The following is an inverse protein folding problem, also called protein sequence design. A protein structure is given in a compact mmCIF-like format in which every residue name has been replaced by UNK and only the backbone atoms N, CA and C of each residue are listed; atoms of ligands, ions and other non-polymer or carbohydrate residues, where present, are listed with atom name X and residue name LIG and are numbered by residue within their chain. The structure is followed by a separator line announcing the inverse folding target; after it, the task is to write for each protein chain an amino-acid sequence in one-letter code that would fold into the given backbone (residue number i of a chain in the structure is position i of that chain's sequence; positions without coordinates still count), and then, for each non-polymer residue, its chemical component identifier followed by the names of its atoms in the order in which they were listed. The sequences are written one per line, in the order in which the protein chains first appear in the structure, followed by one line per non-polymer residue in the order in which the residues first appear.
data_IF_850978909916
#
_entry.id   IF_850978909916
#
_cell.length_a   1.000
_cell.length_b   1.000
_cell.length_c   1.000
_cell.angle_alpha   90.00
_cell.angle_beta   90.00
_cell.angle_gamma   90.00
#
_symmetry.space_group_name_H-M   'P 1'
#
loop_
_entity.id
_entity.type
_entity.pdbx_description
1 polymer ?
#
# COMPACT_ATOMS: atom_id res chain seq x y z
N UNK A 1 54.28 -37.33 -23.36
CA UNK A 1 54.63 -36.88 -22.19
C UNK A 1 55.11 -35.42 -21.55
N UNK A 2 54.03 -34.59 -20.75
CA UNK A 2 53.38 -35.10 -19.54
C UNK A 2 54.02 -34.63 -18.42
N UNK A 3 54.25 -34.00 -18.05
CA UNK A 3 54.17 -32.73 -16.56
C UNK A 3 55.27 -31.95 -16.68
N UNK A 4 55.35 -30.37 -16.11
CA UNK A 4 54.60 -30.14 -15.63
C UNK A 4 53.76 -29.18 -15.33
N UNK A 5 52.50 -29.10 -14.87
CA UNK A 5 51.62 -28.46 -14.48
C UNK A 5 50.77 -28.70 -13.40
N UNK A 6 51.47 -28.56 -12.56
CA UNK A 6 51.38 -28.74 -11.13
C UNK A 6 51.45 -27.93 -9.91
N UNK A 7 51.39 -26.42 -10.18
CA UNK A 7 52.20 -25.62 -9.22
C UNK A 7 50.86 -24.55 -9.14
N UNK A 8 49.67 -24.25 -10.24
CA UNK A 8 48.75 -22.98 -9.56
C UNK A 8 47.71 -23.79 -8.93
N UNK A 9 47.15 -25.05 -8.34
CA UNK A 9 45.62 -25.71 -8.13
C UNK A 9 45.47 -24.97 -6.52
N UNK A 10 46.43 -24.25 -5.29
CA UNK A 10 46.06 -24.07 -4.09
C UNK A 10 46.09 -22.51 -4.06
N UNK A 11 46.60 -21.96 -4.84
CA UNK A 11 46.03 -20.59 -5.50
C UNK A 11 44.67 -19.92 -5.48
N UNK A 12 43.85 -21.20 -6.41
CA UNK A 12 42.85 -21.03 -7.19
C UNK A 12 41.40 -21.19 -6.40
N UNK A 13 41.74 -21.92 -5.41
CA UNK A 13 40.97 -22.52 -4.14
C UNK A 13 40.72 -21.58 -2.96
N UNK A 14 41.70 -20.60 -2.69
CA UNK A 14 42.23 -19.64 -1.69
C UNK A 14 40.66 -18.89 -2.74
N UNK A 15 41.34 -17.95 -3.92
CA UNK A 15 40.62 -17.14 -4.49
C UNK A 15 38.80 -17.37 -4.58
N UNK A 16 38.63 -18.98 -4.98
CA UNK A 16 37.26 -19.22 -5.05
C UNK A 16 36.52 -18.93 -3.97
N UNK A 17 37.14 -19.57 -2.61
CA UNK A 17 36.76 -19.25 -0.99
C UNK A 17 36.35 -17.70 -0.49
N UNK A 18 37.28 -16.63 -1.63
CA UNK A 18 36.58 -15.47 -0.96
C UNK A 18 36.00 -15.00 -1.72
N UNK A 19 35.39 -15.50 -2.99
CA UNK A 19 34.59 -15.07 -4.18
C UNK A 19 33.98 -15.25 -3.13
N UNK A 20 33.32 -16.92 -3.03
CA UNK A 20 32.38 -17.26 -2.46
C UNK A 20 31.53 -16.81 -0.93
N UNK A 21 32.40 -15.89 -0.49
CA UNK A 21 32.15 -15.37 0.91
C UNK A 21 31.32 -14.14 0.23
N UNK A 22 32.28 -13.46 -0.52
CA UNK A 22 31.22 -12.14 -1.25
C UNK A 22 30.24 -12.42 -1.87
N UNK A 23 29.90 -13.83 -2.44
CA UNK A 23 28.86 -14.22 -2.75
C UNK A 23 27.01 -14.11 -2.01
N UNK A 24 27.25 -14.14 -0.42
CA UNK A 24 26.57 -14.15 0.18
C UNK A 24 25.68 -13.10 0.30
N UNK A 25 26.01 -11.65 0.09
CA UNK A 25 25.22 -10.59 -0.40
C UNK A 25 24.81 -10.15 -2.16
N UNK A 26 25.53 -10.78 -2.91
CA UNK A 26 24.59 -10.68 -4.29
C UNK A 26 23.51 -12.18 -4.19
N UNK A 27 23.91 -12.96 -3.76
CA UNK A 27 22.58 -14.21 -3.65
C UNK A 27 21.35 -13.29 -3.05
N UNK A 28 21.55 -12.83 -1.90
CA UNK A 28 20.25 -11.88 -1.70
C UNK A 28 19.87 -10.90 -2.31
N UNK A 29 21.01 -10.45 -2.61
CA UNK A 29 20.89 -9.01 -4.04
C UNK A 29 19.41 -9.91 -5.26
N UNK A 30 19.97 -10.90 -5.61
CA UNK A 30 19.34 -11.56 -6.97
C UNK A 30 18.23 -12.44 -6.23
N UNK A 31 18.12 -12.59 -5.45
CA UNK A 31 17.07 -13.26 -4.76
C UNK A 31 16.10 -12.26 -4.33
N UNK A 32 16.23 -11.29 -3.51
CA UNK A 32 15.20 -9.95 -4.33
C UNK A 32 14.98 -9.55 -5.39
N UNK A 33 15.87 -9.48 -6.02
CA UNK A 33 15.18 -9.15 -7.73
C UNK A 33 14.82 -10.37 -8.19
N UNK A 34 14.80 -11.14 -7.91
CA UNK A 34 14.16 -12.44 -8.77
C UNK A 34 12.74 -12.60 -7.77
N UNK A 35 12.42 -12.14 -6.30
CA UNK A 35 11.24 -11.75 -5.90
C UNK A 35 10.77 -10.39 -6.28
N UNK A 36 11.16 -9.34 -6.43
CA UNK A 36 10.56 -8.39 -6.82
C UNK A 36 10.41 -8.56 -7.97
N UNK A 37 10.93 -9.37 -8.93
CA UNK A 37 10.56 -9.75 -10.73
C UNK A 37 8.84 -10.18 -10.69
N UNK A 38 8.97 -11.27 -9.46
CA UNK A 38 7.94 -12.28 -9.23
C UNK A 38 7.07 -11.69 -8.88
N UNK A 39 6.70 -10.65 -7.83
CA UNK A 39 5.90 -9.53 -7.12
C UNK A 39 5.30 -8.48 -8.69
N UNK A 40 5.94 -7.79 -9.31
CA UNK A 40 5.81 -7.60 -10.23
C UNK A 40 4.80 -8.08 -11.38
N UNK A 41 5.38 -9.30 -11.83
CA UNK A 41 4.14 -9.97 -12.64
C UNK A 41 3.22 -10.13 -11.70
N UNK A 42 3.12 -10.80 -10.82
CA UNK A 42 1.42 -11.08 -9.50
C UNK A 42 0.87 -9.73 -9.59
N UNK A 43 1.33 -8.92 -9.66
CA UNK A 43 0.69 -6.88 -9.56
C UNK A 43 0.27 -6.79 -10.23
N UNK A 44 1.06 -7.19 -12.06
CA UNK A 44 0.79 -7.18 -13.10
C UNK A 44 -0.40 -7.87 -13.27
N UNK A 45 -0.18 -9.11 -13.29
CA UNK A 45 -1.88 -10.44 -13.85
C UNK A 45 -3.07 -9.51 -13.09
N UNK A 46 -2.84 -9.27 -11.87
CA UNK A 46 -4.33 -8.53 -11.05
C UNK A 46 -4.49 -7.62 -11.83
N UNK A 47 -3.71 -6.36 -11.89
CA UNK A 47 -3.99 -4.86 -12.47
C UNK A 47 -4.65 -5.13 -13.75
N UNK A 48 -4.36 -6.36 -14.40
CA UNK A 48 -4.50 -6.68 -15.95
C UNK A 48 -6.30 -7.45 -16.11
N UNK A 49 -6.36 -8.10 -15.04
CA UNK A 49 -7.67 -8.98 -15.25
C UNK A 49 -8.64 -8.11 -14.84
N UNK A 50 -8.47 -6.58 -13.86
CA UNK A 50 -9.43 -5.80 -14.19
C UNK A 50 -9.94 -4.76 -15.73
N UNK A 51 -8.63 -5.11 -16.40
CA UNK A 51 -8.54 -4.43 -17.49
C UNK A 51 -9.27 -4.79 -18.99
N UNK A 52 -9.31 -6.52 -18.95
CA UNK A 52 -10.23 -7.39 -19.71
C UNK A 52 -11.66 -7.13 -20.04
N UNK A 53 -12.18 -6.48 -21.03
CA UNK A 53 -13.76 -5.92 -21.47
C UNK A 53 -13.53 -6.32 -23.38
N UNK A 54 -14.44 -6.34 -23.96
CA UNK A 54 -14.63 -6.80 -25.29
C UNK A 54 -13.61 -5.28 -26.48
N UNK A 55 -13.12 -6.33 -27.66
CA UNK A 55 -12.33 -5.64 -28.66
C UNK A 55 -12.97 -4.13 -28.74
N UNK A 56 -14.27 -4.06 -28.48
CA UNK A 56 -14.62 -2.25 -29.29
C UNK A 56 -14.14 -1.08 -28.44
N UNK A 57 -13.50 -1.37 -27.09
CA UNK A 57 -13.20 -0.34 -26.18
C UNK A 57 -11.51 -0.39 -26.80
N UNK A 58 -10.64 -0.98 -27.38
CA UNK A 58 -9.18 -1.14 -27.59
C UNK A 58 -8.91 0.43 -27.93
N UNK A 59 -9.95 1.17 -28.73
CA UNK A 59 -9.24 2.58 -29.04
C UNK A 59 -9.15 3.53 -27.64
N UNK A 60 -9.74 3.15 -27.11
CA UNK A 60 -10.22 4.47 -26.12
C UNK A 60 -8.92 4.09 -25.06
N UNK A 61 -8.27 2.63 -25.04
CA UNK A 61 -7.17 2.06 -24.39
C UNK A 61 -5.75 2.75 -25.25
N UNK A 62 -5.87 2.64 -26.33
CA UNK A 62 -4.38 3.03 -27.18
C UNK A 62 -4.20 4.36 -27.86
N UNK A 63 -4.69 4.76 -28.01
CA UNK A 63 -5.17 6.45 -28.36
C UNK A 63 -4.50 6.68 -27.40
N UNK A 64 -3.63 7.70 -27.66
CA UNK A 64 -3.13 8.86 -26.33
C UNK A 64 -4.32 10.39 -26.21
N UNK A 65 -4.08 10.30 -24.86
CA UNK A 65 -5.15 11.28 -24.47
C UNK A 65 -6.34 10.75 -24.43
N UNK A 66 -7.15 9.20 -24.60
CA UNK A 66 -8.29 8.48 -24.70
C UNK A 66 -8.47 8.60 -23.41
N UNK A 67 -9.44 8.27 -23.15
CA UNK A 67 -10.63 8.40 -21.68
C UNK A 67 -9.71 6.24 -20.41
N UNK A 68 -9.28 6.28 -21.23
CA UNK A 68 -8.76 4.34 -21.03
C UNK A 68 -6.65 4.32 -20.78
N UNK A 69 -6.38 5.47 -21.31
CA UNK A 69 -5.00 5.76 -21.99
C UNK A 69 -4.23 5.72 -20.49
N UNK A 70 -4.48 6.14 -19.43
CA UNK A 70 -3.79 5.54 -18.72
C UNK A 70 -3.59 3.86 -18.09
N UNK A 71 -4.69 2.56 -18.26
CA UNK A 71 -4.35 1.73 -18.14
C UNK A 71 -3.34 1.33 -18.95
N UNK A 72 -2.74 1.92 -20.25
CA UNK A 72 -1.48 1.33 -21.23
C UNK A 72 -0.25 2.21 -20.55
N UNK A 73 -0.06 3.38 -19.93
CA UNK A 73 0.66 3.61 -19.01
C UNK A 73 1.43 2.95 -17.88
N UNK A 74 0.36 2.38 -16.83
CA UNK A 74 0.26 1.83 -15.90
C UNK A 74 1.15 -0.11 -16.50
N UNK A 75 0.65 -0.33 -17.47
CA UNK A 75 0.91 -1.31 -18.25
C UNK A 75 2.61 -1.48 -18.79
N UNK A 76 2.71 -0.42 -19.29
CA UNK A 76 3.98 -0.28 -19.99
C UNK A 76 5.12 0.14 -18.68
N UNK A 77 4.30 1.08 -17.60
CA UNK A 77 5.49 0.96 -16.60
C UNK A 77 5.80 -0.20 -15.73
N UNK A 78 4.73 -1.09 -15.69
CA UNK A 78 4.94 -2.46 -15.24
C UNK A 78 6.11 -3.50 -15.79
N UNK A 79 6.11 -3.03 -17.33
CA UNK A 79 6.91 -3.74 -18.21
C UNK A 79 8.59 -2.76 -18.02
N UNK A 80 8.58 -2.02 -18.15
CA UNK A 80 9.50 -1.15 -17.41
C UNK A 80 10.78 -1.51 -16.17
N UNK A 81 9.56 -1.92 -15.52
CA UNK A 81 10.37 -2.54 -14.15
C UNK A 81 10.73 -3.71 -14.12
N UNK A 82 10.25 -4.37 -15.02
CA UNK A 82 10.77 -5.58 -15.68
C UNK A 82 11.80 -5.34 -16.60
N UNK A 83 12.62 -4.17 -17.18
CA UNK A 83 13.48 -4.44 -18.46
C UNK A 83 13.04 -4.38 -19.77
N UNK A 84 11.86 -4.37 -19.58
CA UNK A 84 10.67 -4.72 -21.16
C UNK A 84 10.73 -3.30 -22.12
N UNK A 85 11.29 -2.40 -22.37
CA UNK A 85 11.51 -1.30 -23.12
C UNK A 85 11.01 -1.12 -24.53
N UNK A 86 10.61 -2.00 -25.38
CA UNK A 86 11.01 -2.21 -26.67
C UNK A 86 8.99 -3.19 -26.80
N UNK A 87 8.71 -2.91 -28.13
CA UNK A 87 7.12 -3.01 -28.63
C UNK A 87 7.13 -4.75 -28.57
N UNK A 88 8.09 -5.30 -29.57
CA UNK A 88 8.03 -6.54 -29.78
C UNK A 88 8.22 -7.37 -28.57
N UNK A 89 8.94 -6.87 -27.73
CA UNK A 89 9.36 -7.32 -26.39
C UNK A 89 8.00 -7.47 -25.46
N UNK A 90 7.26 -6.41 -25.46
CA UNK A 90 5.72 -5.88 -25.04
C UNK A 90 5.03 -7.09 -25.27
N UNK A 91 4.59 -6.51 -26.42
CA UNK A 91 3.58 -7.48 -27.35
C UNK A 91 3.63 -8.91 -26.92
N UNK A 92 4.64 -9.70 -26.79
CA UNK A 92 5.22 -11.29 -26.17
C UNK A 92 4.42 -11.47 -24.70
N UNK A 93 4.47 -10.15 -24.04
CA UNK A 93 4.21 -10.56 -22.35
C UNK A 93 2.87 -10.78 -22.56
N UNK A 94 2.13 -11.89 -22.05
CA UNK A 94 0.98 -12.45 -21.61
C UNK A 94 -0.12 -11.17 -21.05
N UNK A 95 0.37 -10.17 -20.44
CA UNK A 95 -0.17 -9.10 -20.19
C UNK A 95 -0.77 -8.23 -21.29
N UNK A 96 0.13 -8.39 -22.54
CA UNK A 96 -0.12 -7.78 -23.68
C UNK A 96 -0.98 -8.44 -24.41
N UNK A 97 -0.76 -9.34 -24.38
CA UNK A 97 -1.74 -10.58 -24.96
C UNK A 97 -3.76 -10.44 -24.24
N UNK A 98 -3.04 -10.42 -22.89
CA UNK A 98 -4.62 -10.01 -22.35
C UNK A 98 -4.99 -8.69 -22.64
N UNK A 99 -4.74 -7.76 -22.73
CA UNK A 99 -5.08 -6.31 -23.15
C UNK A 99 -5.42 -6.41 -24.40
N UNK A 100 -4.73 -6.92 -25.35
CA UNK A 100 -4.88 -6.47 -26.90
C UNK A 100 -5.40 -7.76 -27.13
N UNK A 101 -5.60 -9.27 -27.17
CA UNK A 101 -5.71 -10.29 -27.61
C UNK A 101 -4.89 -10.73 -28.67
N UNK A 102 -4.89 -11.72 -29.60
CA UNK A 102 -3.95 -11.93 -30.88
C UNK A 102 -3.82 -11.00 -31.41
N UNK A 103 -2.27 -9.83 -31.44
CA UNK A 103 -1.43 -8.99 -31.74
C UNK A 103 -1.87 -9.11 -33.55
N UNK A 104 -1.35 -10.71 -33.60
CA UNK A 104 -1.33 -10.52 -35.49
C UNK A 104 -3.11 -10.99 -36.00
N UNK A 105 -3.97 -10.44 -35.08
CA UNK A 105 -5.34 -9.89 -35.69
C UNK A 105 -5.56 -8.92 -36.01
N UNK A 106 -4.80 -7.90 -35.35
CA UNK A 106 -5.35 -6.76 -35.36
C UNK A 106 -5.40 -5.81 -36.19
N UNK A 107 -5.89 -5.08 -37.02
CA UNK A 107 -6.03 -4.72 -38.10
C UNK A 107 -4.58 -3.75 -38.94
N UNK A 108 -3.93 -3.32 -39.72
CA UNK A 108 -3.05 -2.49 -39.86
C UNK A 108 -3.06 -0.99 -38.99
N UNK A 109 -4.03 -0.49 -39.04
CA UNK A 109 -4.53 0.74 -38.59
C UNK A 109 -4.67 0.82 -36.92
N UNK A 110 -4.94 -0.11 -36.12
CA UNK A 110 -4.75 -0.42 -34.81
C UNK A 110 -3.52 -1.00 -34.26
N UNK A 111 -2.74 -1.60 -35.10
CA UNK A 111 -1.28 -1.95 -35.04
C UNK A 111 -0.39 -0.67 -34.86
N UNK A 112 -0.65 0.27 -35.62
CA UNK A 112 -0.48 1.29 -35.83
C UNK A 112 -0.78 1.90 -34.80
N UNK A 113 -1.74 2.40 -34.31
CA UNK A 113 -2.34 2.95 -33.53
C UNK A 113 -1.49 2.33 -31.79
N UNK A 114 -1.44 1.37 -31.56
CA UNK A 114 -0.48 0.80 -30.23
C UNK A 114 0.54 0.75 -30.59
N UNK A 115 1.01 0.60 -31.58
CA UNK A 115 2.65 1.26 -31.50
C UNK A 115 2.76 2.24 -30.78
N UNK A 116 1.96 3.51 -31.65
CA UNK A 116 2.23 4.81 -31.10
C UNK A 116 1.68 5.07 -29.74
N UNK A 117 0.57 4.56 -29.27
CA UNK A 117 0.27 4.67 -27.88
C UNK A 117 1.48 3.69 -26.68
N UNK A 118 1.71 2.84 -26.95
CA UNK A 118 2.94 2.19 -26.87
C UNK A 118 4.03 2.95 -26.65
N UNK A 119 4.42 4.03 -27.38
CA UNK A 119 5.77 4.97 -27.07
C UNK A 119 5.56 6.24 -26.71
N UNK A 120 3.98 6.57 -26.37
CA UNK A 120 3.57 7.69 -26.02
C UNK A 120 3.81 7.35 -24.21
N UNK A 121 3.03 5.96 -23.93
CA UNK A 121 3.23 5.72 -22.31
C UNK A 121 4.62 5.35 -21.91
N UNK A 122 5.29 4.82 -22.52
CA UNK A 122 7.03 4.86 -22.38
C UNK A 122 7.57 6.00 -21.97
N UNK A 123 6.79 6.97 -22.71
CA UNK A 123 7.50 8.37 -22.48
C UNK A 123 6.89 9.00 -21.12
N UNK A 124 5.48 9.03 -21.12
CA UNK A 124 4.81 9.70 -19.87
C UNK A 124 5.22 8.36 -18.38
N UNK A 125 5.39 7.38 -18.60
CA UNK A 125 6.12 6.52 -17.67
C UNK A 125 7.34 7.01 -17.14
N UNK A 126 8.29 7.54 -18.21
CA UNK A 126 9.64 7.77 -18.12
C UNK A 126 9.35 9.26 -17.48
N UNK A 127 8.95 10.10 -17.88
CA UNK A 127 8.46 11.02 -17.32
C UNK A 127 7.83 11.16 -15.72
N UNK A 128 7.23 10.32 -15.39
CA UNK A 128 6.12 10.17 -13.59
C UNK A 128 7.47 9.70 -13.22
N UNK A 129 8.75 8.85 -13.05
CA UNK A 129 9.58 8.23 -12.86
C UNK A 129 10.93 9.23 -12.67
N UNK A 130 11.19 10.24 -13.65
CA UNK A 130 12.05 10.65 -13.57
C UNK A 130 11.45 12.26 -12.13
N UNK A 131 10.23 12.69 -12.52
CA UNK A 131 9.82 13.87 -11.81
C UNK A 131 9.64 12.78 -9.96
N UNK A 132 8.87 11.66 -9.93
CA UNK A 132 8.67 11.14 -8.51
C UNK A 132 10.79 11.54 -7.94
N UNK A 133 11.41 10.77 -8.43
CA UNK A 133 12.53 10.73 -8.10
C UNK A 133 13.18 12.06 -7.32
N UNK A 134 13.16 13.06 -8.75
CA UNK A 134 13.27 14.83 -8.10
C UNK A 134 12.55 14.93 -7.24
N UNK A 135 11.51 14.61 -6.73
CA UNK A 135 10.74 14.53 -5.46
C UNK A 135 11.50 14.11 -3.92
N UNK A 136 12.32 13.15 -4.18
CA UNK A 136 13.22 12.23 -3.80
C UNK A 136 12.14 10.70 -3.01
N UNK A 137 10.99 10.97 -4.22
CA UNK A 137 9.79 9.54 -3.83
C UNK A 137 10.77 8.24 -4.01
N UNK A 138 10.16 6.73 -3.23
CA UNK A 138 10.43 6.18 -3.93
C UNK A 138 9.96 5.16 -4.39
N UNK A 139 10.25 4.56 -5.12
CA UNK A 139 9.82 3.58 -6.49
C UNK A 139 8.30 2.80 -5.85
N UNK A 140 7.93 2.62 -4.58
CA UNK A 140 6.76 2.46 -4.29
C UNK A 140 5.60 3.28 -4.01
N UNK A 141 5.77 4.80 -3.43
CA UNK A 141 4.99 5.63 -3.93
C UNK A 141 5.23 6.30 -5.33
N UNK A 142 6.11 5.97 -6.18
CA UNK A 142 5.83 6.52 -8.02
C UNK A 142 4.87 5.20 -8.48
N UNK A 143 4.84 4.23 -7.83
CA UNK A 143 4.16 2.84 -8.40
C UNK A 143 3.14 3.55 -7.91
N UNK A 144 2.37 3.57 -6.90
CA UNK A 144 1.09 4.04 -6.02
C UNK A 144 0.56 5.57 -7.15
N UNK A 145 1.13 6.42 -7.74
CA UNK A 145 0.88 7.08 -8.29
C UNK A 145 0.43 6.77 -9.46
N UNK A 146 1.37 6.08 -10.47
CA UNK A 146 0.91 5.14 -11.52
C UNK A 146 0.14 4.36 -11.77
N UNK A 147 -0.24 3.38 -10.45
CA UNK A 147 -1.48 2.66 -9.85
C UNK A 147 -2.67 3.73 -9.78
N UNK A 148 -3.04 4.71 -9.44
CA UNK A 148 -4.13 5.75 -8.88
C UNK A 148 -3.82 6.00 -10.21
N UNK A 149 -3.45 6.71 -11.35
CA UNK A 149 -3.74 6.67 -13.06
C UNK A 149 -4.56 5.70 -13.28
N UNK A 150 -3.97 4.14 -13.58
CA UNK A 150 -4.73 3.03 -13.67
C UNK A 150 -6.31 2.99 -13.51
N UNK A 151 -6.59 3.03 -12.13
CA UNK A 151 -7.87 3.49 -11.27
C UNK A 151 -8.36 4.29 -11.71
N UNK A 152 -7.67 5.97 -12.53
CA UNK A 152 -8.74 6.59 -12.95
C UNK A 152 -8.39 7.72 -14.32
N UNK A 153 -8.03 6.59 -15.32
CA UNK A 153 -7.67 6.97 -16.71
C UNK A 153 -8.02 7.79 -17.10
N UNK A 154 -8.85 8.57 -16.63
CA UNK A 154 -8.96 10.02 -17.03
C UNK A 154 -7.97 11.27 -16.85
N UNK A 155 -7.28 10.88 -15.74
CA UNK A 155 -6.48 11.77 -15.49
C UNK A 155 -5.02 11.89 -16.23
N UNK A 156 -4.49 12.79 -16.41
CA UNK A 156 -3.46 13.66 -17.61
C UNK A 156 -1.93 12.98 -16.82
N UNK A 157 -1.21 13.03 -17.62
CA UNK A 157 0.70 13.72 -16.85
C UNK A 157 0.47 14.65 -16.29
N UNK A 158 0.50 15.32 -16.37
CA UNK A 158 0.30 17.15 -15.90
C UNK A 158 -0.30 17.31 -14.28
N UNK A 159 -1.99 16.65 -14.47
CA UNK A 159 -2.65 16.25 -13.71
C UNK A 159 -1.87 15.11 -12.10
N UNK A 160 -1.58 13.96 -12.87
CA UNK A 160 -0.44 13.38 -11.79
C UNK A 160 0.85 13.62 -11.53
N UNK A 161 1.44 14.64 -12.23
CA UNK A 161 2.90 15.06 -11.65
C UNK A 161 2.20 16.26 -10.47
N UNK A 162 1.37 17.06 -11.19
CA UNK A 162 0.84 18.17 -9.97
C UNK A 162 0.57 17.29 -8.44
N UNK A 163 -0.38 16.06 -8.72
CA UNK A 163 -0.52 15.66 -7.65
C UNK A 163 0.60 14.84 -6.40
N UNK A 164 1.81 14.91 -7.29
CA UNK A 164 2.83 14.20 -6.76
C UNK A 164 3.78 15.58 -6.40
N UNK A 165 3.37 16.97 -7.15
CA UNK A 165 3.86 17.54 -6.05
C UNK A 165 3.80 18.37 -4.86
N UNK A 166 2.34 17.84 -4.89
CA UNK A 166 1.22 18.14 -3.46
C UNK A 166 1.64 17.00 -2.81
N UNK A 167 2.14 15.78 -3.16
CA UNK A 167 2.27 14.77 -1.86
C UNK A 167 3.44 15.18 -1.44
N UNK A 168 4.75 15.59 -1.86
CA UNK A 168 6.27 16.05 -1.91
C UNK A 168 6.25 17.33 -0.75
N UNK A 169 5.08 18.50 -1.29
CA UNK A 169 5.55 19.69 -0.51
C UNK A 169 5.23 19.73 1.02
N UNK A 170 4.65 18.96 2.06
CA UNK A 170 4.94 19.04 3.37
C UNK A 170 6.77 18.59 4.10
N UNK A 171 6.82 17.52 2.88
CA UNK A 171 8.58 17.27 2.58
C UNK A 171 9.47 18.53 2.58
N UNK A 172 9.13 19.60 1.53
CA UNK A 172 9.80 20.41 1.17
C UNK A 172 9.91 21.79 1.82
N UNK A 173 8.51 22.31 2.63
CA UNK A 173 8.44 23.00 3.17
C UNK A 173 8.95 23.31 4.29
N UNK A 174 9.52 22.24 5.23
CA UNK A 174 9.62 22.04 6.58
C UNK A 174 11.18 20.92 6.69
N UNK A 175 12.09 21.70 7.32
CA UNK A 175 13.04 20.62 7.53
C UNK A 175 13.12 19.92 8.67
N UNK A 176 12.51 18.70 8.62
CA UNK A 176 12.29 17.52 9.01
C UNK A 176 10.92 16.79 9.66
N UNK A 177 9.63 17.73 8.51
CA UNK A 177 8.82 16.93 7.94
C UNK A 177 9.14 15.45 7.68
N UNK A 178 8.44 14.87 8.91
CA UNK A 178 8.33 13.43 8.30
C UNK A 178 6.66 12.68 8.14
N UNK A 179 5.77 13.56 7.62
CA UNK A 179 4.29 12.99 7.19
C UNK A 179 4.42 13.48 5.90
N UNK A 180 3.33 13.24 5.29
CA UNK A 180 2.59 13.87 3.47
C UNK A 180 1.31 13.33 4.29
N UNK A 181 0.72 14.80 2.91
CA UNK A 181 -0.92 14.90 2.84
C UNK A 181 -1.17 14.04 1.80
N UNK A 182 -2.32 13.40 2.38
CA UNK A 182 -2.71 12.47 1.25
C UNK A 182 -3.11 12.61 0.20
N UNK A 183 -3.00 12.69 -1.23
CA UNK A 183 -3.16 13.51 -2.39
C UNK A 183 -4.61 12.94 -3.04
N UNK A 184 -5.28 13.61 -4.06
CA UNK A 184 -6.64 13.63 -4.30
C UNK A 184 -6.47 12.12 -4.89
N UNK A 185 -5.60 11.41 -5.16
CA UNK A 185 -6.20 9.85 -5.83
C UNK A 185 -6.48 9.32 -4.43
N UNK A 186 -5.73 9.48 -3.25
CA UNK A 186 -5.91 8.67 -2.30
C UNK A 186 -7.09 9.19 -1.16
N UNK A 187 -7.48 10.75 -1.55
CA UNK A 187 -8.78 11.15 -0.97
C UNK A 187 -9.22 12.17 -1.39
N UNK A 188 -10.61 11.53 -1.64
CA UNK A 188 -10.99 12.66 -2.40
C UNK A 188 -11.91 14.13 -1.82
N UNK A 189 -12.49 15.04 -2.28
CA UNK A 189 -12.94 16.13 -1.77
C UNK A 189 -13.86 16.25 -0.66
N UNK A 190 -14.76 15.17 -1.13
CA UNK A 190 -15.85 14.78 0.03
C UNK A 190 -15.30 14.21 1.44
N UNK A 191 -14.17 13.23 1.10
CA UNK A 191 -13.76 12.83 2.30
C UNK A 191 -12.71 13.85 2.92
N UNK A 192 -12.09 14.50 2.42
CA UNK A 192 -11.27 16.02 3.19
C UNK A 192 -11.86 16.49 4.11
N UNK A 193 -13.88 17.14 3.34
CA UNK A 193 -14.51 17.97 3.86
C UNK A 193 -15.38 17.24 5.02
N UNK A 194 -14.93 16.04 5.11
CA UNK A 194 -15.53 15.42 6.37
C UNK A 194 -14.14 14.88 6.93
N UNK A 195 -13.08 15.34 6.71
CA UNK A 195 -11.85 15.13 7.91
C UNK A 195 -11.32 16.51 8.39
N UNK A 196 -10.92 16.70 9.48
CA UNK A 196 -9.57 17.72 9.90
C UNK A 196 -8.40 17.73 9.55
N UNK A 197 -7.59 18.63 9.60
CA UNK A 197 -6.82 18.99 8.63
C UNK A 197 -5.48 17.88 8.89
N UNK A 198 -5.00 17.60 10.49
CA UNK A 198 -4.59 16.53 10.67
C UNK A 198 -4.64 14.81 10.29
N UNK A 199 -5.68 14.74 9.82
CA UNK A 199 -6.47 13.18 9.50
C UNK A 199 -6.45 13.19 7.89
N UNK A 200 -5.59 14.48 7.15
CA UNK A 200 -5.63 14.34 6.09
C UNK A 200 -3.91 13.64 5.72
N UNK A 201 -3.13 13.39 7.28
CA UNK A 201 -2.22 13.01 6.84
C UNK A 201 -1.96 11.87 6.44
N UNK A 202 -0.71 11.54 6.08
CA UNK A 202 -0.33 9.71 5.94
C UNK A 202 1.10 9.67 6.15
N UNK A 203 1.85 8.78 6.83
CA UNK A 203 3.75 8.34 6.87
C UNK A 203 4.39 6.83 5.87
N UNK A 204 4.52 7.21 4.90
CA UNK A 204 5.52 5.97 5.04
C UNK A 204 5.62 5.49 3.15
N UNK A 205 4.90 4.71 2.43
CA UNK A 205 5.52 3.61 1.76
C UNK A 205 4.55 3.43 0.50
N UNK A 206 3.29 4.40 0.35
CA UNK A 206 2.65 3.88 -0.73
C UNK A 206 1.65 2.20 -0.71
N UNK A 207 2.04 1.72 0.15
CA UNK A 207 0.86 1.06 0.55
C UNK A 207 -0.51 1.54 0.78
N UNK A 208 -0.82 2.59 1.26
CA UNK A 208 -2.26 2.87 1.26
C UNK A 208 -2.60 3.41 -0.32
N UNK A 209 -3.74 2.85 -0.08
CA UNK A 209 -4.19 3.63 -1.75
C UNK A 209 -6.00 4.20 -2.08
N UNK A 210 -6.38 4.59 -0.74
CA UNK A 210 -7.90 5.01 -0.68
C UNK A 210 -7.17 5.26 1.19
N UNK A 211 -8.44 6.59 0.97
CA UNK A 211 -9.09 6.96 2.15
C UNK A 211 -10.29 7.20 1.90
N UNK A 212 -11.44 6.94 2.53
CA UNK A 212 -12.55 7.31 2.43
C UNK A 212 -13.37 7.85 3.92
N UNK A 213 -13.92 9.11 4.04
CA UNK A 213 -14.58 9.19 5.05
C UNK A 213 -16.55 9.52 4.58
N UNK A 214 -17.22 9.10 5.30
CA UNK A 214 -18.46 9.16 5.01
C UNK A 214 -19.50 8.84 6.38
N UNK A 215 -21.02 9.71 6.18
CA UNK A 215 -21.75 9.36 6.95
C UNK A 215 -22.59 7.92 6.84
N UNK A 216 -22.67 7.09 7.87
CA UNK A 216 -23.33 5.74 7.89
C UNK A 216 -25.07 6.64 7.62
N UNK A 217 -25.92 5.22 7.29
CA UNK A 217 -27.33 5.69 7.64
C UNK A 217 -27.76 6.19 8.58
N UNK A 218 -27.10 5.89 10.05
CA UNK A 218 -27.59 6.35 11.31
C UNK A 218 -26.73 7.55 11.70
N UNK A 219 -26.22 8.05 10.37
CA UNK A 219 -25.43 9.58 10.49
C UNK A 219 -24.29 9.82 11.32
N UNK A 220 -23.49 8.48 11.46
CA UNK A 220 -22.24 8.74 12.00
C UNK A 220 -21.53 8.66 11.13
N UNK A 221 -20.05 8.97 11.41
CA UNK A 221 -18.59 9.10 10.72
C UNK A 221 -18.10 7.63 10.66
N UNK A 222 -17.54 7.36 9.42
CA UNK A 222 -17.04 5.97 8.99
C UNK A 222 -16.11 6.44 8.22
N UNK A 223 -15.05 5.72 8.37
CA UNK A 223 -13.56 6.16 8.16
C UNK A 223 -13.11 4.98 7.22
N UNK A 224 -12.74 4.59 6.00
CA UNK A 224 -12.27 3.39 5.39
C UNK A 224 -10.94 3.73 4.99
N UNK A 225 -9.91 3.26 5.40
CA UNK A 225 -8.35 2.88 4.81
C UNK A 225 -8.43 2.07 4.06
N UNK A 226 -8.06 1.43 2.78
CA UNK A 226 -7.59 0.54 1.58
C UNK A 226 -6.34 0.18 1.22
N UNK A 227 -5.23 -0.56 1.35
CA UNK A 227 -4.38 -0.50 0.63
C UNK A 227 -3.34 -2.06 0.96
N UNK A 228 -2.56 -2.16 0.51
CA UNK A 228 -1.59 -3.10 0.39
C UNK A 228 -0.61 -3.01 1.72
N UNK A 229 -0.65 -4.03 2.44
CA UNK A 229 -0.48 -4.41 3.58
C UNK A 229 1.90 -4.56 3.27
N UNK A 230 2.24 -3.73 3.95
CA UNK A 230 3.83 -3.80 3.79
C UNK A 230 4.61 -4.25 5.15
N UNK A 231 4.58 -5.16 5.85
CA UNK A 231 5.21 -5.16 6.69
C UNK A 231 6.63 -4.76 6.82
N UNK A 232 7.15 -3.85 7.58
CA UNK A 232 8.85 -3.59 7.86
C UNK A 232 9.56 -2.84 7.17
N UNK A 233 8.68 -2.06 6.25
CA UNK A 233 9.00 -0.68 5.37
C UNK A 233 8.82 0.63 5.99
N UNK A 234 8.33 0.55 7.00
CA UNK A 234 8.33 1.40 8.54
C UNK A 234 9.29 1.35 9.38
N UNK A 235 10.50 1.87 10.12
CA UNK A 235 11.16 1.41 11.02
C UNK A 235 10.91 2.30 12.12
N UNK A 236 9.91 1.88 12.96
CA UNK A 236 9.29 2.22 14.34
C UNK A 236 10.18 2.80 15.05
N UNK A 237 11.33 2.49 15.54
CA UNK A 237 12.15 2.99 16.54
C UNK A 237 13.53 3.83 16.24
N UNK A 238 13.19 5.10 15.66
CA UNK A 238 14.49 6.07 15.02
C UNK A 238 15.93 5.49 15.59
N UNK A 239 16.42 5.21 16.63
CA UNK A 239 17.55 4.73 16.74
C UNK A 239 18.02 3.97 16.10
N UNK A 240 16.93 2.96 15.55
CA UNK A 240 17.55 1.87 14.49
C UNK A 240 17.62 1.93 13.11
N UNK A 241 16.88 3.19 12.56
CA UNK A 241 17.25 3.39 11.23
C UNK A 241 18.20 4.18 11.15
N UNK A 242 18.71 3.34 9.65
CA UNK A 242 19.81 3.48 9.00
C UNK A 242 19.53 4.45 7.75
N UNK A 243 21.10 5.04 6.93
CA UNK A 243 20.29 6.08 5.90
C UNK A 243 19.62 5.90 4.87
N UNK A 244 18.37 6.05 4.62
CA UNK A 244 17.75 5.83 3.83
C UNK A 244 16.38 4.89 4.30
N UNK A 245 16.29 4.59 5.77
CA UNK A 245 15.44 4.06 6.02
C UNK A 245 14.06 4.71 6.30
N UNK A 246 12.96 4.81 6.28
CA UNK A 246 11.58 5.80 6.18
C UNK A 246 11.10 5.29 7.84
N UNK A 247 11.01 6.15 8.89
CA UNK A 247 10.81 6.63 10.24
C UNK A 247 9.15 6.38 9.98
N UNK A 248 8.42 5.56 11.04
CA UNK A 248 7.16 5.85 11.49
C UNK A 248 7.12 6.75 11.79
N UNK A 249 6.07 7.85 11.83
CA UNK A 249 5.43 9.02 12.42
C UNK A 249 5.22 8.46 13.96
N UNK A 250 4.11 7.55 14.28
CA UNK A 250 3.46 7.11 15.56
C UNK A 250 2.50 8.46 15.42
N UNK A 251 1.40 8.67 14.57
CA UNK A 251 0.75 10.12 15.02
C UNK A 251 -0.01 10.17 16.59
N UNK A 252 -0.08 8.79 17.25
CA UNK A 252 -0.34 9.06 18.71
C UNK A 252 0.60 9.60 19.35
N UNK A 253 1.98 9.97 18.97
CA UNK A 253 3.21 10.66 19.95
C UNK A 253 2.69 12.27 19.12
N UNK A 254 1.99 12.75 18.24
CA UNK A 254 1.86 14.27 17.34
C UNK A 254 0.86 14.71 18.47
N UNK A 255 1.27 15.59 19.59
CA UNK A 255 0.44 16.61 20.61
C UNK A 255 -0.44 17.56 20.14
N UNK A 256 0.38 17.84 18.54
CA UNK A 256 -0.20 19.07 18.06
C UNK A 256 -1.64 19.96 18.18
N UNK A 257 -2.61 18.95 17.82
CA UNK A 257 -4.07 19.05 17.50
C UNK A 257 -5.18 18.00 18.18
N UNK A 258 -4.36 17.39 19.39
CA UNK A 258 -5.74 16.62 19.51
C UNK A 258 -5.48 16.46 21.27
N UNK A 259 -6.42 16.57 21.80
CA UNK A 259 -6.86 16.72 23.30
C UNK A 259 -6.03 15.61 24.11
N UNK A 260 -5.07 15.39 25.21
CA UNK A 260 -4.83 14.18 25.87
C UNK A 260 -5.52 13.88 26.58
N UNK A 261 -5.45 12.06 27.19
CA UNK A 261 -6.20 11.54 27.89
C UNK A 261 -6.80 12.21 28.93
N UNK A 262 -5.95 12.90 29.75
CA UNK A 262 -6.66 13.57 30.77
C UNK A 262 -7.14 14.64 30.47
N UNK A 263 -7.19 15.16 29.72
CA UNK A 263 -8.04 17.18 28.90
C UNK A 263 -9.57 16.18 28.57
N UNK A 264 -9.76 14.94 27.99
CA UNK A 264 -10.80 14.36 27.88
C UNK A 264 -11.58 13.99 29.18
N UNK A 265 -10.73 13.95 30.49
CA UNK A 265 -11.49 13.05 31.86
C UNK A 265 -11.23 11.82 31.56
N UNK A 266 -10.43 10.83 30.39
CA UNK A 266 -10.39 9.35 30.43
C UNK A 266 -9.84 8.58 31.83
N UNK A 267 -10.21 7.21 32.35
CA UNK A 267 -9.00 6.81 32.66
C UNK A 267 -7.73 6.26 32.13
N UNK A 268 -7.02 5.52 32.20
CA UNK A 268 -5.58 4.82 32.03
C UNK A 268 -5.57 3.80 31.30
N UNK A 269 -7.33 3.20 31.25
CA UNK A 269 -7.72 2.48 30.36
C UNK A 269 -8.12 2.50 29.08
N UNK A 270 -7.80 4.29 28.90
CA UNK A 270 -8.49 4.24 27.39
C UNK A 270 -7.09 4.86 26.17
N UNK A 271 -6.86 5.32 25.17
CA UNK A 271 -5.97 5.32 23.97
C UNK A 271 -6.43 5.43 22.95
N UNK A 272 -5.44 6.40 22.36
CA UNK A 272 -6.17 6.73 20.79
C UNK A 272 -5.20 5.22 19.95
N UNK A 273 -6.47 4.64 19.09
CA UNK A 273 -6.11 3.65 18.54
C UNK A 273 -6.27 4.26 16.85
N UNK A 274 -4.78 3.37 16.45
CA UNK A 274 -4.95 3.06 14.77
C UNK A 274 -5.76 2.24 13.83
N UNK A 275 -6.51 3.33 12.99
CA UNK A 275 -7.26 2.35 11.85
C UNK A 275 -6.34 1.33 11.42
N UNK A 276 -5.49 2.33 10.89
CA UNK A 276 -4.11 1.90 9.82
C UNK A 276 -2.78 2.57 10.36
N UNK A 277 -1.95 1.51 11.45
CA UNK A 277 -0.79 2.08 12.03
C UNK A 277 0.43 1.30 10.96
N UNK A 278 1.55 1.83 11.82
CA UNK A 278 2.72 1.67 10.91
C UNK A 278 3.17 0.03 10.87
N UNK A 279 2.93 -0.94 11.25
CA UNK A 279 2.95 -2.01 11.43
C UNK A 279 2.51 -2.81 9.84
N UNK A 280 1.29 -1.97 9.42
CA UNK A 280 0.71 -2.37 7.78
C UNK A 280 2.30 -1.68 6.84
N UNK A 281 3.30 -1.35 7.30
CA UNK A 281 4.42 0.00 6.39
C UNK A 281 3.42 1.30 5.76
N UNK A 282 2.41 1.31 6.16
CA UNK A 282 2.29 2.56 6.58
C UNK A 282 0.97 3.57 7.29
N UNK A 283 0.92 4.31 7.77
CA UNK A 283 0.31 5.19 8.77
C UNK A 283 -0.67 5.96 8.11
N UNK A 284 -1.64 5.69 8.87
CA UNK A 284 -2.75 6.87 8.72
C UNK A 284 -3.09 7.66 9.89
N UNK A 285 -3.10 9.18 9.78
CA UNK A 285 -3.90 9.86 10.91
C UNK A 285 -5.35 9.50 10.72
N UNK A 286 -6.25 9.61 9.65
CA UNK A 286 -7.77 9.03 9.15
C UNK A 286 -7.99 7.84 10.09
N UNK A 287 -8.82 7.91 10.76
CA UNK A 287 -9.74 6.89 11.65
C UNK A 287 -8.78 6.79 13.03
N UNK A 288 -7.86 7.63 13.23
CA UNK A 288 -7.52 7.32 14.58
C UNK A 288 -8.79 8.03 15.51
N UNK A 289 -9.36 7.18 16.66
CA UNK A 289 -10.11 7.32 17.08
C UNK A 289 -9.68 6.51 18.72
N UNK A 290 -10.46 7.60 19.76
CA UNK A 290 -10.28 7.10 21.04
C UNK A 290 -11.00 5.26 21.64
N UNK A 291 -10.17 4.75 21.98
CA UNK A 291 -11.03 3.55 22.17
C UNK A 291 -10.48 2.46 23.40
N UNK A 292 -11.00 1.69 24.10
CA UNK A 292 -10.18 1.16 25.31
C UNK A 292 -8.99 0.30 24.49
N UNK A 293 -7.69 0.80 25.82
CA UNK A 293 -6.23 0.36 25.76
C UNK A 293 -6.00 -1.21 25.39
N UNK A 294 -7.51 -1.84 26.16
CA UNK A 294 -7.16 -3.33 25.82
C UNK A 294 -7.50 -3.65 24.34
N UNK A 295 -7.91 -3.11 23.49
CA UNK A 295 -8.59 -3.39 21.89
C UNK A 295 -7.16 -2.42 21.27
N UNK A 296 -6.78 -1.77 21.66
CA UNK A 296 -5.36 -1.38 20.78
C UNK A 296 -4.60 -2.63 21.54
N UNK A 297 -3.61 -2.90 22.58
CA UNK A 297 -2.34 -3.91 22.74
C UNK A 297 -3.08 -5.10 22.39
N UNK A 298 -3.92 -5.52 22.81
CA UNK A 298 -4.18 -7.43 22.84
C UNK A 298 -4.78 -7.32 21.48
N UNK A 299 -5.89 -6.77 20.96
CA UNK A 299 -6.83 -6.72 19.44
C UNK A 299 -6.70 -6.29 18.49
N UNK A 300 -6.31 -5.31 18.48
CA UNK A 300 -5.61 -4.83 17.00
C UNK A 300 -4.29 -5.13 17.45
N UNK A 301 -3.07 -4.47 17.88
CA UNK A 301 -1.52 -4.11 17.66
C UNK A 301 -1.48 -6.09 17.87
N UNK A 302 -1.48 -7.05 18.50
CA UNK A 302 -0.98 -8.11 19.22
C UNK A 302 -1.82 -9.26 18.63
N UNK A 303 -3.37 -8.87 18.00
CA UNK A 303 -4.26 -9.57 17.42
C UNK A 303 -4.66 -9.67 15.80
N UNK A 304 -5.38 -9.53 15.28
CA UNK A 304 -5.80 -8.75 14.05
C UNK A 304 -4.81 -8.36 13.33
N UNK A 305 -4.02 -7.36 13.57
CA UNK A 305 -3.09 -6.61 13.05
C UNK A 305 -1.75 -7.68 12.88
N UNK A 306 -1.15 -8.14 13.74
CA UNK A 306 -0.27 -9.37 14.03
C UNK A 306 -0.31 -10.31 12.85
N UNK A 307 -1.37 -11.54 12.68
CA UNK A 307 -2.02 -11.80 12.13
C UNK A 307 -1.83 -11.25 10.93
N UNK A 308 -2.59 -10.27 10.12
CA UNK A 308 -2.22 -9.60 8.78
C UNK A 308 -1.15 -9.23 8.66
N UNK A 309 -0.02 -8.97 9.43
CA UNK A 309 1.27 -8.81 9.05
C UNK A 309 2.15 -10.10 8.58
N UNK A 310 1.50 -10.99 9.29
CA UNK A 310 1.83 -12.76 9.43
C UNK A 310 2.04 -13.16 8.10
N UNK A 311 0.38 -12.72 7.96
CA UNK A 311 0.23 -13.26 6.30
C UNK A 311 0.24 -12.55 5.42
N UNK A 312 0.87 -11.29 5.59
CA UNK A 312 1.44 -10.68 4.21
C UNK A 312 2.93 -10.86 3.90
N UNK A 313 3.55 -10.96 4.97
CA UNK A 313 4.98 -11.70 4.90
C UNK A 313 5.31 -12.82 4.48
N UNK A 314 4.49 -13.85 4.80
CA UNK A 314 4.34 -15.45 3.93
C UNK A 314 3.86 -15.01 2.97
N UNK A 315 2.69 -14.56 2.60
CA UNK A 315 2.00 -14.74 0.91
C UNK A 315 3.03 -13.38 -0.15
N UNK A 316 3.95 -12.36 0.21
CA UNK A 316 4.89 -11.80 -0.39
C UNK A 316 6.18 -12.68 -0.47
N UNK A 317 6.40 -13.76 0.41
CA UNK A 317 7.28 -15.10 0.30
C UNK A 317 7.12 -15.73 -0.68
N UNK A 318 5.84 -16.05 -1.41
CA UNK A 318 5.07 -17.18 -1.91
C UNK A 318 5.07 -15.80 -3.29
N UNK A 319 5.66 -15.08 -3.75
CA UNK A 319 5.63 -14.17 -4.53
C UNK A 319 3.73 -13.47 -4.63
N UNK A 320 3.15 -13.59 -3.75
CA UNK A 320 1.57 -12.96 -3.22
C UNK A 320 1.61 -11.42 -2.18
N UNK A 321 0.75 -11.11 -2.55
CA UNK A 321 0.33 -10.19 -1.23
C UNK A 321 -1.06 -10.06 -0.54
N UNK A 322 -1.61 -9.37 0.37
CA UNK A 322 -2.23 -9.13 1.20
C UNK A 322 -2.60 -7.37 1.25
N UNK A 323 -3.68 -7.60 0.97
CA UNK A 323 -4.91 -6.15 0.87
C UNK A 323 -5.89 -6.08 2.26
N UNK A 324 -6.08 -4.89 2.71
CA UNK A 324 -6.87 -4.95 3.76
C UNK A 324 -7.79 -3.55 3.53
N UNK A 325 -8.62 -3.72 3.55
CA UNK A 325 -9.98 -2.80 3.59
C UNK A 325 -10.24 -2.63 5.03
N UNK A 326 -9.85 -1.63 5.89
CA UNK A 326 -10.00 -0.92 7.05
C UNK A 326 -11.09 -0.19 7.33
N UNK A 327 -12.39 -0.42 8.04
CA UNK A 327 -13.43 0.63 8.23
C UNK A 327 -13.46 0.52 9.70
N UNK A 328 -12.97 2.39 10.15
CA UNK A 328 -13.86 2.17 11.70
C UNK A 328 -15.10 3.18 11.43
N UNK A 329 -15.95 2.97 12.42
CA UNK A 329 -17.10 3.69 12.57
C UNK A 329 -17.25 4.22 13.85
N UNK A 330 -16.94 5.45 14.01
CA UNK A 330 -17.21 6.28 15.22
C UNK A 330 -18.72 6.18 16.20
N UNK A 331 -18.62 6.22 16.92
CA UNK A 331 -19.94 7.21 17.89
C UNK A 331 -20.05 8.36 17.64
N UNK A 332 -21.57 8.62 17.53
CA UNK A 332 -21.99 9.87 17.91
C UNK A 332 -21.34 11.05 18.35
N UNK A 333 -21.50 12.26 18.17
CA UNK A 333 -20.85 13.39 18.91
C UNK A 333 -22.10 14.18 19.18
N UNK A 334 -22.42 14.29 20.57
CA UNK A 334 -21.11 13.49 21.99
C UNK A 334 -21.20 12.28 21.67
N UNK A 335 -20.65 11.42 22.17
CA UNK A 335 -20.53 9.92 22.86
C UNK A 335 -19.54 10.14 23.88
N UNK A 336 -19.98 9.57 25.46
CA UNK A 336 -21.21 8.72 25.42
C UNK A 336 -22.36 10.50 25.86
N UNK A 337 -24.05 10.09 25.54
CA UNK A 337 -24.59 10.66 25.27
C UNK A 337 -24.76 12.12 26.64
N UNK A 338 -24.66 12.79 25.91
CA UNK A 338 -24.59 14.28 26.65
C UNK A 338 -23.27 14.67 27.28
N UNK A 339 -22.11 13.76 26.67
CA UNK A 339 -20.86 14.45 26.92
C UNK A 339 -20.06 14.36 25.28
N UNK A 340 -19.73 15.65 25.03
CA UNK A 340 -18.97 15.57 23.67
C UNK A 340 -17.67 16.33 24.47
N UNK A 341 -16.16 15.51 23.69
CA UNK A 341 -15.38 15.54 23.56
C UNK A 341 -14.90 17.13 23.12
N UNK A 342 -14.01 18.16 23.84
CA UNK A 342 -13.77 19.01 23.11
C UNK A 342 -12.94 19.09 22.42
N UNK A 343 -13.38 19.96 21.03
CA UNK A 343 -12.09 20.04 19.68
C UNK A 343 -12.84 18.53 19.04
N UNK A 344 -13.96 17.96 19.14
CA UNK A 344 -14.39 17.29 17.99
C UNK A 344 -13.98 15.14 17.78
N UNK A 345 -12.68 15.04 19.38
CA UNK A 345 -12.48 13.94 19.23
C UNK A 345 -13.44 12.63 18.80
N UNK A 346 -13.22 11.24 17.92
CA UNK A 346 -13.78 10.45 17.48
C UNK A 346 -13.82 9.41 18.87
N UNK A 347 -14.88 8.55 19.02
CA UNK A 347 -14.91 7.45 19.63
C UNK A 347 -14.80 5.75 18.96
N UNK A 348 -14.24 4.97 18.79
CA UNK A 348 -14.42 3.78 17.97
C UNK A 348 -15.90 3.09 18.92
N UNK A 349 -16.71 3.42 17.71
CA UNK A 349 -17.99 2.25 18.32
C UNK A 349 -17.39 0.60 17.44
N UNK A 350 -16.63 0.80 16.06
CA UNK A 350 -16.53 -0.70 15.36
C UNK A 350 -15.77 -0.25 14.54
N UNK A 351 -14.38 -1.31 14.53
CA UNK A 351 -13.53 -1.30 13.64
C UNK A 351 -13.63 -2.99 12.76
N UNK A 352 -13.48 -2.50 11.46
CA UNK A 352 -13.59 -3.81 10.49
C UNK A 352 -13.02 -4.14 9.94
N UNK A 353 -12.09 -5.05 9.19
CA UNK A 353 -10.79 -5.42 8.69
C UNK A 353 -11.42 -6.41 7.89
N UNK A 354 -11.37 -6.10 6.82
CA UNK A 354 -11.53 -6.64 5.48
C UNK A 354 -10.20 -7.09 4.70
N UNK A 355 -10.01 -8.37 4.59
CA UNK A 355 -8.50 -9.45 4.30
C UNK A 355 -8.44 -10.27 3.40
N UNK A 356 -7.76 -9.73 2.18
CA UNK A 356 -7.83 -10.56 0.76
C UNK A 356 -6.58 -10.59 0.52
N UNK A 357 -6.39 -12.41 0.53
CA UNK A 357 -4.88 -12.61 0.15
C UNK A 357 -4.85 -13.43 -1.31
N UNK A 358 -4.22 -12.78 -1.81
CA UNK A 358 -3.90 -12.88 -3.03
C UNK A 358 -2.70 -13.64 -3.08
N UNK A 359 -2.69 -15.03 -4.20
CA UNK A 359 -1.54 -15.62 -4.26
C UNK A 359 -1.34 -15.85 -5.79
N UNK A 360 0.05 -16.29 -6.05
CA UNK A 360 0.14 -16.45 -7.60
C UNK A 360 -0.88 -17.98 -8.60
N UNK A 361 -1.48 -18.07 -8.92
CA UNK A 361 -2.55 -19.14 -9.82
C UNK A 361 -3.50 -19.41 -8.53
N UNK A 362 -4.23 -18.63 -8.01
CA UNK A 362 -4.75 -19.42 -6.55
C UNK A 362 -5.78 -18.15 -6.74
N UNK A 363 -7.16 -18.49 -6.43
CA UNK A 363 -8.63 -17.99 -6.15
C UNK A 363 -8.13 -16.93 -5.17
N UNK A 364 -8.55 -15.56 -5.03
CA UNK A 364 -8.62 -14.72 -3.66
C UNK A 364 -8.77 -15.35 -2.78
N UNK A 365 -8.33 -15.43 -1.11
CA UNK A 365 -8.95 -15.53 -0.11
C UNK A 365 -9.41 -14.57 1.00
N UNK A 366 -10.61 -14.30 1.26
CA UNK A 366 -11.22 -13.07 2.26
C UNK A 366 -10.89 -13.61 3.18
N UNK A 367 -10.81 -13.09 4.26
CA UNK A 367 -11.00 -13.01 5.87
C UNK A 367 -11.57 -11.65 6.53
N UNK A 368 -12.68 -11.62 7.43
CA UNK A 368 -13.37 -10.68 7.93
C UNK A 368 -12.94 -10.79 9.52
N UNK A 369 -12.50 -9.90 10.01
CA UNK A 369 -12.15 -9.38 11.58
C UNK A 369 -13.03 -8.04 11.65
N UNK A 370 -14.39 -8.51 12.82
CA UNK A 370 -14.74 -7.28 13.20
C UNK A 370 -14.40 -6.98 14.86
N UNK A 371 -14.38 -5.42 15.34
CA UNK A 371 -14.19 -5.10 16.82
C UNK A 371 -15.17 -4.65 17.14
N UNK A 372 -16.15 -4.77 17.74
CA UNK A 372 -17.45 -4.10 18.64
C UNK A 372 -17.07 -3.54 19.97
N UNK A 373 -17.45 -2.10 20.14
CA UNK A 373 -17.02 -1.26 21.22
C UNK A 373 -18.35 -1.00 22.03
N UNK A 374 -18.50 -1.18 22.88
CA UNK A 374 -19.30 -1.01 23.81
C UNK A 374 -19.49 1.01 24.34
N UNK A 375 -20.37 1.17 23.96
CA UNK A 375 -20.48 3.32 24.06
C UNK A 375 -19.93 3.24 25.65
N UNK A 376 -18.63 4.51 25.38
CA UNK A 376 -17.80 4.83 26.41
C UNK A 376 -19.05 5.08 27.41
N UNK A 377 -18.20 5.38 28.69
CA UNK A 377 -17.07 4.91 29.66
C UNK A 377 -16.54 3.51 29.09
N UNK A 378 -17.86 2.40 28.66
CA UNK A 378 -17.32 1.39 28.89
C UNK A 378 -16.21 0.82 28.26
N UNK A 379 -15.66 0.05 28.90
CA UNK A 379 -14.18 -0.54 28.08
C UNK A 379 -14.47 -1.87 27.47
N UNK A 380 -15.80 -2.53 27.58
CA UNK A 380 -15.76 -3.80 26.91
C UNK A 380 -15.85 -4.03 24.89
N UNK A 381 -15.55 -4.22 25.04
CA UNK A 381 -15.57 -4.98 23.71
C UNK A 381 -15.48 -6.45 23.19
N UNK A 382 -16.27 -6.93 21.42
CA UNK A 382 -15.93 -8.13 21.19
C UNK A 382 -15.51 -8.32 20.26
N UNK A 383 -14.68 -9.16 19.62
CA UNK A 383 -14.34 -9.53 18.56
C UNK A 383 -14.73 -10.83 17.75
N UNK A 384 -15.48 -10.31 16.28
CA UNK A 384 -15.54 -12.01 15.46
C UNK A 384 -14.66 -11.54 14.15
N UNK A 385 -15.11 -12.99 13.91
CA UNK A 385 -14.19 -13.84 12.82
C UNK A 385 -14.38 -14.60 11.54
N UNK A 386 -14.57 -13.96 10.58
CA UNK A 386 -15.09 -14.86 9.38
C UNK A 386 -14.13 -15.33 8.14
N UNK A 387 -14.18 -16.48 7.63
CA UNK A 387 -14.55 -17.98 8.83
C UNK A 387 -13.77 -18.18 10.39
N UNK A 388 -14.11 -18.57 10.68
CA UNK A 388 -13.90 -18.85 12.34
C UNK A 388 -12.73 -19.74 12.26
N UNK A 389 -12.30 -20.32 11.43
CA UNK A 389 -11.12 -21.20 10.87
C UNK A 389 -10.46 -20.45 10.61
N UNK A 390 -10.39 -19.14 9.87
CA UNK A 390 -9.30 -18.64 9.13
C UNK A 390 -7.77 -17.88 10.87
N UNK A 391 -8.98 -17.63 11.55
CA UNK A 391 -7.98 -17.67 12.93
C UNK A 391 -8.23 -18.24 14.02
N UNK A 392 -7.07 -18.56 14.87
CA UNK A 392 -7.09 -19.47 15.80
C UNK A 392 -7.04 -18.36 16.80
N UNK A 393 -7.89 -17.91 17.58
CA UNK A 393 -7.86 -16.98 18.90
C UNK A 393 -7.64 -17.33 19.99
N UNK A 394 -6.85 -19.17 20.28
CA UNK A 394 -6.30 -19.48 21.29
C UNK A 394 -4.60 -19.23 21.18
N UNK A 395 -4.46 -19.43 19.76
CA UNK A 395 -2.73 -18.82 19.17
C UNK A 395 -2.28 -17.49 19.70
N UNK A 396 -3.46 -16.22 20.10
CA UNK A 396 -3.25 -14.96 20.34
C UNK A 396 -3.23 -14.73 21.48
N UNK A 397 -3.86 -15.03 22.29
CA UNK A 397 -4.30 -14.88 24.00
C UNK A 397 -2.84 -15.20 24.53
N UNK A 398 -2.13 -16.77 24.18
CA UNK A 398 -1.09 -17.25 24.54
C UNK A 398 -1.68 -18.25 25.74
N UNK A 399 -2.10 -18.81 25.91
CA UNK A 399 -2.57 -19.87 27.21
C UNK A 399 -0.99 -19.90 28.10
N UNK A 400 -1.06 -20.04 29.35
CA UNK A 400 0.26 -19.14 30.08
C UNK A 400 1.53 -20.48 29.58
#
# INVERSE_FOLDING_TARGET
MYKEQAFNEAGDVGRLRASLENLTALEERIRANILRAAELEAQSRAAWRSVVRPPTVLRAVIVPGAEEFGRLVYAVYLSVRRGILSFERFVLTREAIDLIGDVARLAPEDLTLLKSGFAQALSDTSAIIRHGRSLGMADNEIHAFVRGWHNNPSHTLDEITEQMDRWAEPLRRSQGARYRVASDLMMDAETRALLSDFDQRVAGTGGIERIRARRTDEGRLSITVEGEVRPGELVRDPRRAQPGDRIALSFNADRSNLLSRSELGLSDDWERLHLWGPGFGDEAAAGMMWGPREINQLWQNRGVEDYIRTLASQARQQGGNVRVRATAIAWENPTPRGWSAPGGDLFLKQAEYRITVELPGRQPQSIRATIDVAEPPATRAVLSIDPPAAFDPAALLGEP
#
